data_IF_976174673704
#
_entry.id   IF_976174673704
#
_cell.length_a   1.000
_cell.length_b   1.000
_cell.length_c   1.000
_cell.angle_alpha   90.00
_cell.angle_beta   90.00
_cell.angle_gamma   90.00
#
_symmetry.space_group_name_H-M   'P 1'
#
loop_
_entity.id
_entity.type
_entity.pdbx_description
1 polymer ?
#
# COMPACT_ATOMS: atom_id res chain seq x y z
N UNK A 1 31.04 -36.34 -30.28
CA UNK A 1 30.89 -35.83 -28.80
C UNK A 1 29.77 -36.92 -28.00
N UNK A 2 30.11 -36.58 -26.74
CA UNK A 2 29.72 -38.23 -26.07
C UNK A 2 28.39 -37.66 -25.89
N UNK A 3 27.30 -38.57 -25.53
CA UNK A 3 25.83 -38.77 -24.88
C UNK A 3 25.91 -37.38 -23.16
N UNK A 4 26.81 -37.72 -22.85
CA UNK A 4 27.30 -36.60 -21.31
C UNK A 4 27.91 -35.66 -21.21
N UNK A 5 28.38 -34.71 -22.35
CA UNK A 5 28.50 -33.46 -22.61
C UNK A 5 27.22 -33.04 -23.44
N UNK A 6 26.54 -33.50 -23.94
CA UNK A 6 25.42 -32.86 -24.30
C UNK A 6 24.05 -32.57 -23.22
N UNK A 7 24.04 -33.77 -22.65
CA UNK A 7 23.25 -33.51 -21.53
C UNK A 7 23.61 -32.38 -20.43
N UNK A 8 24.80 -32.32 -20.13
CA UNK A 8 25.45 -31.17 -19.70
C UNK A 8 25.31 -29.25 -20.25
N UNK A 9 25.09 -29.44 -21.10
CA UNK A 9 25.24 -28.25 -22.32
C UNK A 9 23.43 -28.37 -21.72
N UNK A 10 22.70 -29.26 -21.96
CA UNK A 10 21.30 -29.00 -22.10
C UNK A 10 20.83 -28.74 -20.21
N UNK A 11 21.79 -28.93 -19.28
CA UNK A 11 21.26 -28.96 -18.09
C UNK A 11 21.97 -26.88 -17.76
N UNK A 12 22.93 -26.51 -18.53
CA UNK A 12 23.28 -25.73 -18.26
C UNK A 12 22.29 -24.26 -18.76
N UNK A 13 22.10 -24.83 -20.43
CA UNK A 13 20.88 -24.09 -20.68
C UNK A 13 19.33 -23.93 -20.31
N UNK A 14 19.13 -25.02 -19.92
CA UNK A 14 18.49 -24.89 -18.75
C UNK A 14 18.36 -23.93 -17.64
N UNK A 15 19.17 -24.08 -17.10
CA UNK A 15 19.35 -23.36 -15.35
C UNK A 15 19.68 -22.05 -15.91
N UNK A 16 20.04 -21.41 -17.17
CA UNK A 16 20.38 -20.59 -17.57
C UNK A 16 19.10 -19.50 -17.71
N UNK A 17 17.86 -20.51 -18.52
CA UNK A 17 16.70 -19.64 -18.61
C UNK A 17 15.97 -19.74 -17.59
N UNK A 18 15.87 -20.37 -16.38
CA UNK A 18 15.45 -19.91 -15.23
C UNK A 18 15.96 -19.00 -14.63
N UNK A 19 17.44 -18.70 -14.76
CA UNK A 19 17.91 -17.42 -14.26
C UNK A 19 17.29 -16.26 -14.91
N UNK A 20 17.21 -16.36 -16.06
CA UNK A 20 16.56 -15.51 -17.10
C UNK A 20 15.42 -14.97 -16.92
N UNK A 21 14.32 -16.35 -16.44
CA UNK A 21 13.64 -16.04 -16.20
C UNK A 21 12.49 -15.27 -14.41
N UNK A 22 13.69 -15.92 -13.68
CA UNK A 22 13.84 -15.13 -12.71
C UNK A 22 14.41 -13.55 -12.62
N UNK A 23 15.36 -13.08 -13.03
CA UNK A 23 15.47 -12.37 -13.67
C UNK A 23 14.30 -11.34 -13.86
N UNK A 24 13.91 -11.82 -15.01
CA UNK A 24 12.83 -11.02 -16.08
C UNK A 24 11.87 -10.71 -14.71
N UNK A 25 11.18 -11.79 -14.21
CA UNK A 25 10.21 -11.63 -13.35
C UNK A 25 10.09 -10.48 -12.33
N UNK A 26 11.86 -10.56 -11.78
CA UNK A 26 11.87 -9.44 -10.19
C UNK A 26 12.40 -8.22 -10.99
N UNK A 27 12.58 -8.24 -11.99
CA UNK A 27 12.90 -6.66 -12.68
C UNK A 27 11.66 -5.92 -13.12
N UNK A 28 11.10 -6.43 -13.85
CA UNK A 28 10.27 -6.10 -14.74
C UNK A 28 8.54 -6.18 -14.82
N UNK A 29 8.49 -6.79 -13.87
CA UNK A 29 6.80 -7.41 -13.69
C UNK A 29 6.10 -6.35 -13.68
N UNK A 30 4.78 -6.56 -14.21
CA UNK A 30 4.00 -5.02 -14.11
C UNK A 30 3.76 -4.86 -12.53
N UNK A 31 3.29 -3.56 -12.06
CA UNK A 31 2.75 -2.96 -10.76
C UNK A 31 1.50 -3.55 -11.27
N UNK A 32 0.72 -3.92 -10.05
CA UNK A 32 -0.52 -4.37 -9.80
C UNK A 32 -1.31 -2.69 -9.55
N UNK A 33 -0.84 -1.74 -9.88
CA UNK A 33 -1.17 0.23 -9.39
C UNK A 33 -1.36 0.40 -10.95
N UNK A 34 -2.76 1.27 -10.89
CA UNK A 34 -2.76 2.11 -12.34
C UNK A 34 -3.81 2.86 -11.82
N UNK A 35 -3.67 3.66 -12.69
CA UNK A 35 -5.28 4.70 -12.68
C UNK A 35 -6.28 3.82 -12.74
N UNK A 36 -6.11 2.91 -13.62
CA UNK A 36 -7.47 1.82 -13.94
C UNK A 36 -7.88 1.21 -12.56
N UNK A 37 -6.74 0.71 -11.87
CA UNK A 37 -6.99 0.13 -10.62
C UNK A 37 -7.41 0.93 -8.71
N UNK A 38 -6.89 2.05 -9.29
CA UNK A 38 -6.48 2.28 -8.05
C UNK A 38 -7.99 3.23 -7.18
N UNK A 39 -9.25 3.35 -8.24
CA UNK A 39 -10.60 3.25 -7.89
C UNK A 39 -10.97 2.09 -7.41
N UNK A 40 -11.13 1.26 -7.85
CA UNK A 40 -11.33 -0.33 -7.49
C UNK A 40 -10.61 -0.63 -6.40
N UNK A 41 -9.55 -0.70 -6.08
CA UNK A 41 -8.72 -0.86 -4.78
C UNK A 41 -9.25 -0.40 -3.70
N UNK A 42 -9.68 1.03 -3.75
CA UNK A 42 -10.38 2.13 -3.20
C UNK A 42 -11.67 1.51 -2.28
N UNK A 43 -12.32 1.14 -3.41
CA UNK A 43 -13.70 0.66 -3.17
C UNK A 43 -13.81 -0.25 -2.15
N UNK A 44 -12.82 -1.41 -2.45
CA UNK A 44 -12.62 -2.33 -1.93
C UNK A 44 -12.74 -2.68 -0.05
N UNK A 45 -12.21 -1.55 0.42
CA UNK A 45 -12.24 -0.66 1.82
C UNK A 45 -12.06 0.24 1.78
N UNK A 46 -13.60 0.98 1.19
CA UNK A 46 -13.87 2.21 1.10
C UNK A 46 -14.12 2.58 2.70
N UNK A 47 -14.99 2.05 3.37
CA UNK A 47 -15.59 1.54 4.13
C UNK A 47 -14.72 1.94 5.89
N UNK A 48 -13.57 0.78 5.61
CA UNK A 48 -12.43 1.06 6.45
C UNK A 48 -11.85 2.12 6.55
N UNK A 49 -11.48 2.94 5.27
CA UNK A 49 -10.56 4.24 5.01
C UNK A 49 -11.99 5.17 5.19
N UNK A 50 -12.95 5.34 5.15
CA UNK A 50 -14.14 6.74 6.18
C UNK A 50 -13.75 6.49 7.40
N UNK A 51 -13.88 5.14 8.09
CA UNK A 51 -14.40 4.90 9.43
C UNK A 51 -12.50 5.03 9.96
N UNK A 52 -11.78 5.09 9.51
CA UNK A 52 -10.13 5.08 9.78
C UNK A 52 -10.37 6.74 9.86
N UNK A 53 -10.25 7.26 8.86
CA UNK A 53 -10.24 8.74 8.64
C UNK A 53 -10.91 9.38 9.44
N UNK A 54 -12.08 9.31 9.32
CA UNK A 54 -13.35 10.29 10.56
C UNK A 54 -13.05 10.20 11.91
N UNK A 55 -12.34 9.04 12.39
CA UNK A 55 -11.95 8.70 14.11
C UNK A 55 -10.76 9.58 13.89
N UNK A 56 -9.66 9.55 13.12
CA UNK A 56 -8.45 10.17 13.91
C UNK A 56 -8.92 11.65 13.24
N UNK A 57 -9.45 12.36 12.31
CA UNK A 57 -9.83 13.64 12.14
C UNK A 57 -10.72 14.17 13.74
N UNK A 58 -11.60 13.28 13.81
CA UNK A 58 -12.47 14.14 15.37
C UNK A 58 -11.79 13.87 16.19
N UNK A 59 -10.51 13.13 16.44
CA UNK A 59 -9.75 12.77 17.95
C UNK A 59 -8.81 14.18 17.70
N UNK A 60 -8.44 14.51 16.65
CA UNK A 60 -6.86 15.11 16.18
C UNK A 60 -5.86 14.69 16.55
N UNK A 61 -5.70 13.57 15.95
CA UNK A 61 -4.71 12.23 16.47
C UNK A 61 -3.99 12.78 15.30
N UNK A 62 -2.63 12.78 15.89
CA UNK A 62 -1.27 12.94 14.39
C UNK A 62 -0.27 12.11 15.11
N UNK A 63 -0.72 10.68 14.11
CA UNK A 63 0.36 9.80 14.47
C UNK A 63 0.61 9.04 12.84
N UNK A 64 1.92 8.57 13.07
CA UNK A 64 2.34 7.76 12.10
C UNK A 64 2.17 6.28 12.35
N UNK A 65 1.44 5.17 11.83
CA UNK A 65 0.91 4.28 12.07
C UNK A 65 1.78 3.01 11.38
N UNK A 66 2.57 2.48 11.93
CA UNK A 66 2.76 1.29 10.54
C UNK A 66 2.22 -0.07 11.21
N UNK A 67 1.03 -0.39 11.92
CA UNK A 67 0.90 -1.61 12.21
C UNK A 67 -0.43 -1.42 13.06
N UNK A 68 -0.95 -2.59 13.70
CA UNK A 68 -1.99 -2.50 14.18
C UNK A 68 -1.70 -1.81 16.18
N UNK A 69 -2.58 -0.85 15.86
CA UNK A 69 -2.68 -0.63 17.73
C UNK A 69 -2.57 -1.51 19.29
N UNK A 70 -1.56 -1.15 19.57
CA UNK A 70 -1.75 -2.34 20.72
C UNK A 70 -1.80 -1.18 22.29
N UNK A 71 -1.93 -1.97 23.35
CA UNK A 71 -1.94 -1.57 24.42
C UNK A 71 -0.53 -0.92 24.80
N UNK A 72 0.47 -0.90 24.28
CA UNK A 72 1.63 -0.45 24.66
C UNK A 72 1.64 1.48 23.99
N UNK A 73 0.60 1.84 23.61
CA UNK A 73 0.22 2.76 22.61
C UNK A 73 1.82 3.31 21.90
N UNK A 74 1.93 2.74 21.41
CA UNK A 74 3.20 2.89 20.07
C UNK A 74 2.90 3.87 19.31
N UNK A 75 1.57 4.31 19.10
CA UNK A 75 1.20 4.96 18.26
C UNK A 75 0.78 6.69 18.70
N UNK A 76 0.35 6.60 19.89
CA UNK A 76 0.11 7.68 20.91
C UNK A 76 -1.80 7.59 20.97
N UNK A 77 -2.16 6.49 20.08
CA UNK A 77 -3.56 6.14 20.00
C UNK A 77 -4.01 5.39 21.49
N UNK A 78 -4.34 5.74 22.22
CA UNK A 78 -4.65 5.54 23.72
C UNK A 78 -6.25 4.34 23.22
N UNK A 79 -6.32 3.09 23.70
CA UNK A 79 -7.20 2.24 23.91
C UNK A 79 -8.50 2.96 24.94
N UNK A 80 -9.68 3.23 24.17
CA UNK A 80 -10.83 3.87 24.79
C UNK A 80 -11.57 2.74 24.85
N UNK A 81 -12.97 2.64 25.60
CA UNK A 81 -13.61 1.32 25.48
C UNK A 81 -15.43 1.87 25.34
N UNK A 82 -15.15 2.21 23.70
CA UNK A 82 -16.04 3.12 22.89
C UNK A 82 -16.72 2.51 21.94
N UNK A 83 -17.26 2.20 21.08
CA UNK A 83 -18.09 1.89 19.91
C UNK A 83 -17.64 2.79 18.55
N UNK A 84 -16.85 4.06 19.13
CA UNK A 84 -16.01 4.76 17.77
C UNK A 84 -14.92 4.13 17.90
N UNK A 85 -14.29 3.60 19.08
CA UNK A 85 -12.34 3.57 19.13
C UNK A 85 -12.86 2.05 18.52
N UNK A 86 -13.51 1.04 19.07
CA UNK A 86 -13.82 -0.33 18.60
C UNK A 86 -14.28 -0.12 16.52
N UNK A 87 -14.71 0.45 16.38
CA UNK A 87 -14.60 0.63 14.94
C UNK A 87 -14.10 0.72 13.94
N UNK A 88 -12.88 2.03 14.55
CA UNK A 88 -11.81 2.19 14.33
C UNK A 88 -10.95 0.71 14.60
N UNK A 89 -10.67 0.30 15.80
CA UNK A 89 -9.43 -0.25 15.52
C UNK A 89 -10.00 -1.84 14.55
N UNK A 90 -11.08 -2.16 14.37
CA UNK A 90 -11.66 -2.99 13.49
C UNK A 90 -11.26 -2.54 11.90
N UNK A 91 -11.56 -1.67 11.50
CA UNK A 91 -11.16 -1.09 10.37
C UNK A 91 -9.77 -0.73 10.06
N UNK A 92 -8.98 -0.64 10.87
CA UNK A 92 -7.16 -0.21 10.68
C UNK A 92 -6.88 -1.83 10.29
N UNK A 93 -7.40 -2.78 11.65
CA UNK A 93 -6.93 -3.98 11.46
C UNK A 93 -7.06 -4.77 10.09
N UNK A 94 -8.34 -4.34 9.65
CA UNK A 94 -8.61 -4.89 8.26
C UNK A 94 -7.78 -4.27 7.29
N UNK A 95 -7.56 -2.97 6.94
CA UNK A 95 -6.38 -2.10 6.03
C UNK A 95 -5.23 -3.10 6.27
N UNK A 96 -4.50 -2.94 7.53
CA UNK A 96 -3.09 -3.47 7.77
C UNK A 96 -3.54 -4.91 6.95
N UNK A 97 -4.12 -5.49 7.26
CA UNK A 97 -4.16 -7.36 6.57
C UNK A 97 -4.55 -7.19 5.25
N UNK A 98 -4.85 -6.44 4.81
CA UNK A 98 -5.39 -6.86 3.19
C UNK A 98 -4.45 -5.46 2.39
N UNK A 99 -5.11 -4.01 3.10
CA UNK A 99 -4.53 -3.00 1.65
C UNK A 99 -3.72 -2.63 1.85
N UNK A 100 -2.90 -1.90 3.13
CA UNK A 100 -1.98 -0.57 3.35
C UNK A 100 -0.68 -1.46 4.00
N UNK A 101 0.67 -0.42 4.01
CA UNK A 101 1.20 -1.05 4.47
C UNK A 101 1.35 0.29 5.89
N UNK A 102 1.16 1.17 5.76
CA UNK A 102 0.87 2.31 6.47
C UNK A 102 -0.05 3.43 6.68
N UNK A 103 -0.16 3.69 7.62
CA UNK A 103 -0.95 4.95 7.88
C UNK A 103 -0.47 6.42 8.29
N UNK A 104 -0.73 7.70 7.98
CA UNK A 104 -0.11 8.62 8.54
C UNK A 104 -1.67 9.64 8.87
N UNK A 105 -1.44 10.53 9.81
CA UNK A 105 -2.56 11.52 10.26
C UNK A 105 -1.69 12.75 10.97
N UNK A 106 -1.72 13.96 9.65
CA UNK A 106 -1.16 14.96 9.90
C UNK A 106 -2.59 16.11 10.20
N UNK A 107 -2.40 17.67 10.70
CA UNK A 107 -3.01 18.21 10.67
C UNK A 107 -4.41 18.69 9.46
N UNK A 108 -3.91 18.39 8.01
CA UNK A 108 -4.32 18.67 7.02
C UNK A 108 -4.77 17.55 5.79
N UNK A 109 -4.08 16.41 6.67
CA UNK A 109 -4.55 15.10 5.55
C UNK A 109 -4.15 14.13 6.32
N UNK A 110 -4.94 12.72 6.27
CA UNK A 110 -4.94 11.66 6.64
C UNK A 110 -4.73 10.72 5.16
N UNK A 111 -3.29 10.30 5.27
CA UNK A 111 -2.96 9.43 4.19
C UNK A 111 -2.56 7.74 4.67
N UNK A 112 -2.88 6.86 3.10
CA UNK A 112 -2.39 5.69 2.77
C UNK A 112 -1.48 5.20 2.63
N UNK A 113 -0.55 4.24 2.41
CA UNK A 113 0.01 3.55 1.64
C UNK A 113 0.06 2.35 1.75
N UNK A 114 -0.12 2.20 0.44
CA UNK A 114 -0.05 0.74 0.09
C UNK A 114 1.24 -0.03 -0.28
N UNK A 115 1.60 -1.28 0.47
CA UNK A 115 2.67 -1.94 -0.29
C UNK A 115 3.21 -1.55 -1.73
N UNK A 116 4.33 -1.45 -1.92
CA UNK A 116 4.99 -1.22 -3.20
C UNK A 116 4.85 -2.33 -3.74
N UNK A 117 4.17 -2.20 -5.92
CA UNK A 117 3.91 -2.85 -6.58
C UNK A 117 4.55 -3.16 -7.68
N UNK A 118 5.31 -4.00 -8.10
CA UNK A 118 6.12 -4.31 -9.52
C UNK A 118 7.60 -4.81 -9.14
N UNK A 119 7.90 -4.59 -10.17
CA UNK A 119 9.31 -5.30 -10.67
C UNK A 119 10.54 -4.13 -10.14
N UNK A 120 11.61 -4.72 -9.67
CA UNK A 120 12.62 -3.29 -9.55
C UNK A 120 12.82 -2.20 -10.30
N UNK A 121 12.35 -2.63 -11.60
CA UNK A 121 12.82 -1.02 -12.72
C UNK A 121 11.06 -0.56 -13.30
N UNK A 122 10.00 -1.35 -12.42
CA UNK A 122 8.68 -0.99 -12.84
C UNK A 122 7.83 -0.99 -11.47
N UNK A 123 8.47 -0.17 -10.37
CA UNK A 123 8.07 -0.37 -8.87
C UNK A 123 7.50 0.92 -8.83
N UNK A 124 5.62 0.72 -8.53
CA UNK A 124 5.40 1.67 -8.52
C UNK A 124 4.77 1.52 -6.84
N UNK A 125 4.22 2.81 -6.19
CA UNK A 125 3.37 3.29 -5.12
C UNK A 125 1.98 3.85 -5.21
N UNK A 126 1.13 3.50 -4.25
CA UNK A 126 -0.01 3.75 -4.59
C UNK A 126 -0.46 4.69 -2.92
N UNK A 127 -0.86 5.50 -2.80
CA UNK A 127 -1.29 6.39 -1.71
C UNK A 127 -2.64 6.71 -2.33
N UNK A 128 -3.39 6.79 -0.66
CA UNK A 128 -4.80 7.27 -0.69
C UNK A 128 -4.77 8.37 0.08
N UNK A 129 -5.54 9.46 0.32
CA UNK A 129 -5.54 10.68 1.06
C UNK A 129 -6.78 10.92 1.05
N UNK A 130 -7.31 11.30 2.48
CA UNK A 130 -8.27 12.49 2.64
C UNK A 130 -8.04 13.30 3.08
N UNK A 131 -8.41 14.77 2.49
CA UNK A 131 -8.21 16.25 2.68
C UNK A 131 -7.77 17.24 1.64
N UNK A 132 -7.35 17.74 1.62
CA UNK A 132 -6.67 19.04 0.99
C UNK A 132 -5.64 19.65 0.27
N UNK A 133 -4.61 18.89 1.66
CA UNK A 133 -3.20 19.20 1.51
C UNK A 133 -2.74 17.54 0.31
N UNK A 134 -1.69 17.95 -0.07
CA UNK A 134 -0.91 16.86 -0.81
C UNK A 134 0.15 16.09 0.47
N UNK A 135 -0.21 14.54 0.74
CA UNK A 135 1.22 14.06 1.48
C UNK A 135 2.39 14.67 1.07
N UNK A 136 3.21 14.72 2.29
CA UNK A 136 4.70 15.21 2.23
C UNK A 136 5.62 14.28 1.26
N UNK A 137 5.13 13.05 1.17
CA UNK A 137 6.15 12.71 -0.06
C UNK A 137 5.46 12.14 -1.53
N UNK A 138 4.62 13.08 -1.69
CA UNK A 138 3.58 13.09 -2.99
C UNK A 138 4.21 13.50 -4.46
N UNK A 139 5.08 13.29 -4.62
CA UNK A 139 6.29 13.71 -6.12
C UNK A 139 4.77 13.04 -7.25
N UNK A 140 4.16 12.71 -6.94
CA UNK A 140 2.58 12.29 -8.08
C UNK A 140 1.93 12.84 -8.20
N UNK A 141 1.06 13.31 -9.55
CA UNK A 141 -0.10 14.03 -9.39
C UNK A 141 -1.27 13.55 -8.36
N UNK A 142 -1.97 14.61 -8.03
CA UNK A 142 -3.20 14.59 -7.36
C UNK A 142 -4.40 14.12 -7.74
N UNK A 143 -5.09 13.07 -7.98
CA UNK A 143 -5.92 12.21 -8.61
C UNK A 143 -7.48 12.20 -7.67
N UNK A 144 -8.51 12.81 -8.35
CA UNK A 144 -9.94 12.35 -7.75
C UNK A 144 -10.43 11.25 -7.15
N UNK A 145 -11.06 11.13 -6.56
CA UNK A 145 -11.75 9.62 -6.48
C UNK A 145 -12.83 10.40 -6.44
N UNK A 146 -14.24 9.21 -6.58
CA UNK A 146 -15.37 8.94 -6.67
C UNK A 146 -16.15 9.34 -5.62
N UNK A 147 -15.78 9.57 -4.58
CA UNK A 147 -15.49 9.49 -2.84
C UNK A 147 -15.41 11.22 -2.83
N UNK A 148 -16.16 12.35 -2.28
CA UNK A 148 -15.78 13.70 -2.24
C UNK A 148 -14.39 13.81 -0.76
N UNK A 149 -13.83 14.28 -0.79
CA UNK A 149 -12.64 14.40 0.01
C UNK A 149 -11.70 13.70 -0.15
N UNK A 150 -11.78 12.73 -1.32
CA UNK A 150 -10.54 11.79 -1.08
C UNK A 150 -9.97 12.13 -2.46
N UNK A 151 -8.51 11.34 -2.88
CA UNK A 151 -7.43 11.70 -3.78
C UNK A 151 -7.05 10.47 -3.70
N UNK A 152 -5.75 10.13 -5.03
CA UNK A 152 -4.96 9.05 -4.72
C UNK A 152 -3.95 9.40 -5.73
N UNK A 153 -2.47 9.22 -5.22
CA UNK A 153 -1.44 9.69 -5.73
C UNK A 153 -0.77 8.82 -6.63
N UNK A 154 -0.85 7.96 -7.78
CA UNK A 154 -0.04 7.14 -8.56
C UNK A 154 1.70 7.88 -8.70
N UNK A 155 2.98 6.98 -8.16
CA UNK A 155 4.06 6.94 -8.24
C UNK A 155 4.58 5.95 -8.94
N UNK A 156 5.88 6.59 -9.37
CA UNK A 156 7.12 5.80 -9.15
C UNK A 156 8.17 5.82 -8.35
N UNK A 157 9.00 4.56 -8.10
CA UNK A 157 9.89 4.54 -6.84
C UNK A 157 11.22 4.90 -7.85
#
# INVERSE_FOLDING_TARGET
MSNSKIRHWIYCAIGFLILCSIGWFLLLRESAYSDLTAADLFREHQQAYATTAAYLAEKEIYAKIEGIPTIDNRYGILPEDSDAYRNFNDALTELFRSAIAEAESTADVIYYRLPKSGGFLNQNYLVFAYGDAPPIYADAPRTALSADGWYYYLGKE
#
